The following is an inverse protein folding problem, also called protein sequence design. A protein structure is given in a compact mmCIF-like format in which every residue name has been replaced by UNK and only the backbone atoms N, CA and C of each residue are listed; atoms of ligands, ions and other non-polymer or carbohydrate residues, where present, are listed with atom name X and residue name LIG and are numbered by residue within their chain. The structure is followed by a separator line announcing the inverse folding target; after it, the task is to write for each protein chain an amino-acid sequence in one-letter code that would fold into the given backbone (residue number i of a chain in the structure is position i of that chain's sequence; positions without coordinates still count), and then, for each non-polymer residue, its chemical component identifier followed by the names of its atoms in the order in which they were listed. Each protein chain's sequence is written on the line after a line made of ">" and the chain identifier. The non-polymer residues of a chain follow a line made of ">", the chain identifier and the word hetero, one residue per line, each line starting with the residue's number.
data_IF_403967993180
#
_entry.id   IF_403967993180
#
_cell.length_a   1.000
_cell.length_b   1.000
_cell.length_c   1.000
_cell.angle_alpha   90.00
_cell.angle_beta   90.00
_cell.angle_gamma   90.00
#
_symmetry.space_group_name_H-M   'P 1'
#
loop_
_entity.id
_entity.type
_entity.pdbx_description
1 polymer ?
#
# COMPACT_ATOMS: atom_id res chain seq x y z
N UNK A 1 18.71 50.37 4.31
CA UNK A 1 19.45 49.77 3.55
C UNK A 1 18.72 48.19 3.61
N UNK A 2 18.15 48.31 2.40
CA UNK A 2 18.33 47.99 0.59
C UNK A 2 19.83 46.79 0.49
N UNK A 3 19.36 46.12 -0.27
CA UNK A 3 20.09 44.72 -0.66
C UNK A 3 19.51 44.10 -1.95
N UNK A 4 19.16 44.90 -2.79
CA UNK A 4 18.71 44.22 -3.97
C UNK A 4 19.93 42.78 -4.95
N UNK A 5 19.27 41.92 -5.31
CA UNK A 5 20.27 41.17 -6.28
C UNK A 5 18.99 41.19 -7.73
N UNK A 6 19.24 41.26 -8.74
CA UNK A 6 18.40 41.53 -9.66
C UNK A 6 19.49 41.11 -10.88
N UNK A 7 18.83 40.07 -11.68
CA UNK A 7 19.22 39.54 -12.81
C UNK A 7 18.27 38.67 -13.65
N UNK A 8 17.02 38.74 -14.77
CA UNK A 8 17.36 39.89 -15.97
C UNK A 8 16.45 38.88 -16.70
N UNK A 9 15.47 39.23 -17.08
CA UNK A 9 15.09 39.23 -18.55
C UNK A 9 15.45 38.96 -19.59
N UNK A 10 14.58 38.38 -21.05
CA UNK A 10 13.14 39.43 -21.77
C UNK A 10 12.63 37.78 -22.23
N UNK A 11 10.90 37.82 -22.54
CA UNK A 11 10.25 39.29 -22.98
C UNK A 11 10.14 38.59 -24.29
N UNK A 12 8.98 37.67 -24.52
CA UNK A 12 7.91 37.56 -26.27
C UNK A 12 8.57 37.27 -27.34
N UNK A 13 7.54 37.49 -28.67
CA UNK A 13 6.73 36.20 -28.37
C UNK A 13 6.13 35.37 -29.62
N UNK A 14 5.75 34.42 -29.89
CA UNK A 14 4.79 34.64 -31.22
C UNK A 14 3.85 33.13 -31.18
N UNK A 15 2.57 33.61 -30.98
CA UNK A 15 1.76 32.41 -31.81
C UNK A 15 1.45 32.44 -33.02
N UNK A 16 1.33 31.19 -34.22
CA UNK A 16 0.70 30.34 -34.59
C UNK A 16 0.65 29.00 -34.90
N UNK A 17 -0.75 28.47 -35.02
CA UNK A 17 -1.40 27.69 -35.22
C UNK A 17 -0.26 26.22 -35.67
N UNK A 18 -0.76 25.07 -35.28
CA UNK A 18 -1.50 23.71 -35.90
C UNK A 18 -1.73 22.54 -35.49
N UNK A 19 -2.53 21.92 -35.40
CA UNK A 19 -2.90 20.47 -35.03
C UNK A 19 -3.52 20.22 -33.88
N UNK A 20 -4.83 20.27 -33.78
CA UNK A 20 -5.58 19.27 -33.50
C UNK A 20 -4.57 17.80 -33.89
N UNK A 21 -4.74 17.60 -32.03
CA UNK A 21 -4.97 15.92 -31.99
C UNK A 21 -4.98 15.97 -30.45
N UNK A 22 -6.07 16.43 -29.66
CA UNK A 22 -6.69 15.58 -28.48
C UNK A 22 -7.65 14.99 -28.36
N UNK A 23 -7.26 13.41 -28.23
CA UNK A 23 -8.38 12.71 -28.20
C UNK A 23 -7.56 11.42 -27.30
N UNK A 24 -8.75 11.47 -26.22
CA UNK A 24 -8.48 10.28 -24.88
C UNK A 24 -7.44 9.87 -24.38
N UNK A 25 -6.35 10.77 -24.62
CA UNK A 25 -4.99 10.08 -23.67
C UNK A 25 -4.67 10.62 -21.81
N UNK A 26 -5.30 12.59 -22.41
CA UNK A 26 -4.91 13.11 -21.67
C UNK A 26 -5.65 13.15 -20.24
N UNK A 27 -7.35 12.47 -20.19
CA UNK A 27 -8.16 12.20 -19.56
C UNK A 27 -7.71 11.35 -18.26
N UNK A 28 -7.12 10.01 -19.14
CA UNK A 28 -6.40 9.12 -18.54
C UNK A 28 -5.41 8.62 -17.37
N UNK A 29 -4.61 10.12 -18.29
CA UNK A 29 -3.40 10.60 -17.17
C UNK A 29 -3.57 11.24 -16.25
N UNK A 30 -4.37 12.00 -16.18
CA UNK A 30 -5.15 12.88 -15.30
C UNK A 30 -5.77 11.81 -14.45
N UNK A 31 -6.36 11.07 -14.10
CA UNK A 31 -7.39 10.37 -13.27
C UNK A 31 -5.97 9.52 -12.48
N UNK A 32 -5.22 8.61 -13.36
CA UNK A 32 -3.95 7.94 -12.84
C UNK A 32 -3.08 8.91 -12.30
N UNK A 33 -2.94 10.36 -13.08
CA UNK A 33 -1.97 10.85 -11.89
C UNK A 33 -2.77 11.53 -10.61
N UNK A 34 -3.82 11.18 -10.45
CA UNK A 34 -4.74 12.06 -9.52
C UNK A 34 -4.53 10.42 -8.35
N UNK A 35 -4.46 9.23 -9.27
CA UNK A 35 -3.93 7.98 -7.78
C UNK A 35 -2.72 7.84 -7.66
N UNK A 36 -1.76 8.31 -8.74
CA UNK A 36 -0.40 8.52 -8.64
C UNK A 36 0.62 9.58 -8.04
N UNK A 37 -0.18 10.43 -7.41
CA UNK A 37 0.62 11.52 -6.81
C UNK A 37 0.54 11.15 -5.41
N UNK A 38 -0.46 10.13 -4.65
CA UNK A 38 0.30 9.49 -3.74
C UNK A 38 1.14 8.24 -3.60
N UNK A 39 1.96 8.14 -4.78
CA UNK A 39 2.66 7.25 -4.54
C UNK A 39 4.39 7.99 -4.89
N UNK A 40 4.70 9.06 -4.34
CA UNK A 40 5.53 10.03 -3.92
C UNK A 40 6.21 9.93 -2.69
N UNK A 41 7.77 9.13 -2.52
CA UNK A 41 8.52 9.52 -1.61
C UNK A 41 8.37 10.70 -0.95
N UNK A 42 7.69 10.58 0.18
CA UNK A 42 7.77 12.60 1.09
C UNK A 42 8.75 12.06 2.04
N UNK A 43 9.41 13.50 2.36
CA UNK A 43 9.89 13.77 3.53
C UNK A 43 9.19 13.34 5.01
N UNK A 44 9.93 12.92 5.97
CA UNK A 44 9.39 12.33 7.23
C UNK A 44 9.03 12.80 8.08
N UNK A 45 8.97 14.83 7.76
CA UNK A 45 8.41 16.16 8.87
C UNK A 45 7.55 16.54 9.09
N UNK A 46 6.28 16.31 8.12
CA UNK A 46 5.29 16.97 8.50
C UNK A 46 3.72 16.07 8.21
N UNK A 47 3.23 16.16 8.87
CA UNK A 47 2.08 15.58 8.96
C UNK A 47 0.86 15.97 7.82
N UNK A 48 0.93 16.23 6.90
CA UNK A 48 0.41 16.57 5.53
C UNK A 48 -0.84 15.92 6.02
N UNK A 49 -1.79 15.92 6.22
CA UNK A 49 -3.22 15.84 5.98
C UNK A 49 -3.64 16.51 4.83
N UNK A 50 -3.29 15.64 3.51
CA UNK A 50 -3.57 15.98 2.32
C UNK A 50 -5.09 15.79 2.26
N UNK A 51 -5.55 16.85 0.90
CA UNK A 51 -6.55 17.15 1.09
C UNK A 51 -8.45 16.31 1.17
N UNK A 52 -8.60 16.69 2.43
CA UNK A 52 -10.08 15.68 2.71
C UNK A 52 -10.74 15.41 2.02
N UNK A 53 -10.91 14.37 0.90
CA UNK A 53 -11.57 14.36 -0.01
C UNK A 53 -13.28 14.12 0.44
N UNK A 54 -13.71 15.19 -0.20
CA UNK A 54 -15.61 14.80 0.44
C UNK A 54 -15.74 13.44 0.58
N UNK A 55 -17.28 13.10 1.29
CA UNK A 55 -17.45 11.81 1.34
C UNK A 55 -18.35 11.88 0.33
N UNK A 56 -17.87 10.92 -0.73
CA UNK A 56 -19.09 10.75 -1.97
C UNK A 56 -20.45 10.33 -1.55
N UNK A 57 -21.44 11.17 -1.99
CA UNK A 57 -22.68 10.62 -1.66
C UNK A 57 -23.31 9.77 -2.46
N UNK A 58 -24.56 8.53 -1.37
CA UNK A 58 -24.60 7.69 -1.44
C UNK A 58 -24.97 7.52 -3.62
N UNK A 59 -24.53 6.91 -4.11
CA UNK A 59 -24.43 6.03 -5.19
C UNK A 59 -23.37 6.58 -6.24
N UNK A 60 -22.48 7.75 -5.70
CA UNK A 60 -21.35 8.08 -6.51
C UNK A 60 -20.46 7.41 -6.63
N UNK A 61 -20.33 6.12 -5.28
CA UNK A 61 -19.38 5.12 -5.30
C UNK A 61 -19.61 4.44 -6.82
N UNK A 62 -20.99 3.76 -7.17
CA UNK A 62 -21.57 3.08 -7.73
C UNK A 62 -21.20 3.01 -9.23
N UNK A 63 -21.57 4.45 -9.49
CA UNK A 63 -21.27 5.25 -11.13
C UNK A 63 -19.42 5.47 -10.77
N UNK A 64 -18.98 5.94 -10.23
CA UNK A 64 -17.34 6.00 -10.30
C UNK A 64 -16.87 4.28 -10.24
N UNK A 65 -17.10 3.51 -9.50
CA UNK A 65 -16.57 2.40 -9.85
C UNK A 65 -16.89 1.53 -11.39
N UNK A 66 -18.58 1.43 -11.81
CA UNK A 66 -18.44 1.05 -13.24
C UNK A 66 -18.09 2.04 -13.95
N UNK A 67 -17.76 3.11 -14.13
CA UNK A 67 -16.92 4.27 -15.33
C UNK A 67 -15.32 3.49 -14.84
N UNK A 68 -15.21 2.88 -13.91
CA UNK A 68 -13.67 2.83 -13.89
C UNK A 68 -13.41 0.78 -14.18
N UNK A 69 -14.00 0.33 -13.95
CA UNK A 69 -14.49 -1.25 -14.83
C UNK A 69 -15.29 -1.33 -15.60
N UNK A 70 -15.67 -0.02 -16.70
CA UNK A 70 -16.20 -0.24 -17.90
C UNK A 70 -15.89 -1.11 -19.53
N UNK A 71 -14.10 -1.31 -19.18
CA UNK A 71 -13.06 -1.69 -20.09
C UNK A 71 -12.98 -3.20 -19.41
N UNK A 72 -13.64 -3.66 -18.42
CA UNK A 72 -13.32 -5.04 -17.72
C UNK A 72 -14.47 -5.94 -18.34
N UNK A 73 -13.27 -6.96 -18.98
CA UNK A 73 -14.46 -7.96 -19.92
C UNK A 73 -15.21 -9.05 -18.54
N UNK A 74 -14.62 -8.84 -17.21
CA UNK A 74 -15.27 -10.03 -16.51
C UNK A 74 -16.00 -9.63 -15.45
N UNK A 75 -16.63 -10.12 -14.77
CA UNK A 75 -18.37 -9.76 -13.79
C UNK A 75 -17.68 -8.48 -12.75
N UNK A 76 -16.84 -7.63 -12.82
CA UNK A 76 -16.92 -6.68 -12.19
C UNK A 76 -18.07 -5.75 -12.02
N UNK A 77 -18.47 -5.52 -13.44
CA UNK A 77 -19.48 -4.22 -13.79
C UNK A 77 -20.80 -5.00 -13.01
N UNK A 78 -21.01 -6.13 -13.33
CA UNK A 78 -22.15 -6.49 -13.03
C UNK A 78 -22.11 -6.97 -11.34
N UNK A 79 -21.48 -6.99 -10.84
CA UNK A 79 -21.29 -7.49 -9.30
C UNK A 79 -21.42 -5.58 -8.59
N UNK A 80 -21.19 -4.88 -8.96
CA UNK A 80 -21.31 -3.26 -8.71
C UNK A 80 -22.40 -3.22 -8.73
N UNK A 81 -23.07 -3.58 -10.39
CA UNK A 81 -24.16 -2.99 -10.31
C UNK A 81 -25.19 -4.10 -9.57
N UNK A 82 -24.93 -5.27 -9.22
CA UNK A 82 -25.91 -6.08 -8.15
C UNK A 82 -26.32 -5.18 -6.68
N UNK A 83 -24.85 -4.93 -6.31
CA UNK A 83 -24.59 -4.54 -5.05
C UNK A 83 -25.66 -3.63 -4.22
N UNK A 84 -26.58 -4.02 -3.49
CA UNK A 84 -27.51 -3.35 -2.71
C UNK A 84 -26.95 -2.54 -1.86
N UNK A 85 -26.27 -2.67 -1.24
CA UNK A 85 -26.00 -2.12 -0.03
C UNK A 85 -25.27 -0.48 -0.35
N UNK A 86 -25.18 0.14 0.30
CA UNK A 86 -24.03 1.45 0.17
C UNK A 86 -22.75 1.16 0.21
N UNK A 87 -21.81 1.44 -0.85
CA UNK A 87 -20.81 1.43 -0.97
C UNK A 87 -19.82 2.41 -0.82
N UNK A 88 -18.97 2.17 0.47
CA UNK A 88 -18.02 2.97 0.97
C UNK A 88 -17.08 3.10 0.63
N UNK A 89 -15.95 4.12 0.75
CA UNK A 89 -14.47 3.93 0.58
C UNK A 89 -13.71 4.11 1.43
N UNK A 90 -13.13 3.64 2.33
CA UNK A 90 -11.57 3.81 2.81
C UNK A 90 -10.52 4.51 2.42
N UNK A 91 -9.96 5.14 2.75
CA UNK A 91 -8.69 5.48 2.66
C UNK A 91 -7.77 4.43 3.23
N UNK A 92 -6.62 3.71 2.36
CA UNK A 92 -5.39 3.21 2.72
C UNK A 92 -4.44 4.09 3.09
N UNK A 93 -3.95 3.96 4.57
CA UNK A 93 -2.72 4.44 4.73
C UNK A 93 -1.24 3.06 5.07
N UNK A 94 -0.32 3.72 4.78
CA UNK A 94 0.80 2.61 5.07
C UNK A 94 1.23 3.64 6.29
N UNK A 95 2.04 2.90 6.50
CA UNK A 95 2.85 3.54 8.13
C UNK A 95 4.57 3.78 7.50
N UNK A 96 5.30 4.43 8.11
CA UNK A 96 7.38 4.44 7.27
C UNK A 96 7.40 3.62 8.49
N UNK A 97 8.60 3.20 8.15
CA UNK A 97 9.28 2.37 8.86
C UNK A 97 9.74 3.33 10.08
N UNK A 98 9.47 2.52 11.31
CA UNK A 98 9.94 2.96 12.58
C UNK A 98 11.04 2.83 12.84
N UNK A 99 11.83 3.58 13.22
CA UNK A 99 13.31 3.49 13.66
C UNK A 99 13.96 2.41 14.71
N UNK A 100 12.90 2.26 15.33
CA UNK A 100 12.68 1.80 16.61
C UNK A 100 11.78 1.66 17.27
N UNK A 101 11.24 -0.16 17.82
CA UNK A 101 10.10 -0.17 18.42
C UNK A 101 9.84 -0.58 20.03
N UNK A 102 10.90 -0.09 20.11
CA UNK A 102 10.84 -0.36 21.99
C UNK A 102 12.22 1.12 22.94
N UNK A 103 11.62 0.90 24.18
CA UNK A 103 12.78 1.57 24.64
C UNK A 103 12.78 0.33 26.09
N UNK A 104 13.16 1.13 27.03
CA UNK A 104 13.14 0.49 28.48
C UNK A 104 11.59 -0.29 28.82
N UNK A 105 10.56 0.42 28.74
CA UNK A 105 9.73 0.17 29.33
C UNK A 105 8.45 0.48 28.95
N UNK A 106 9.03 0.75 27.46
CA UNK A 106 7.62 0.41 25.90
C UNK A 106 8.09 -0.13 25.22
N UNK A 107 7.04 -0.84 24.76
CA UNK A 107 7.17 -1.58 22.78
C UNK A 107 5.54 -1.42 21.65
N UNK A 108 6.02 -1.06 21.07
CA UNK A 108 5.05 -1.00 20.16
C UNK A 108 4.74 -2.45 19.65
N UNK A 109 3.54 -2.39 19.12
CA UNK A 109 3.29 -4.19 18.56
C UNK A 109 2.17 -3.72 17.43
N UNK A 110 1.89 -4.65 16.42
CA UNK A 110 0.75 -4.44 15.24
C UNK A 110 0.55 -3.71 14.76
N UNK A 111 -0.48 -3.01 14.18
CA UNK A 111 -0.78 -1.83 13.45
C UNK A 111 0.20 -0.61 13.81
N UNK A 112 0.18 -0.40 15.29
CA UNK A 112 1.14 0.95 15.37
C UNK A 112 2.41 0.67 15.29
N UNK A 113 2.98 -0.41 14.95
CA UNK A 113 4.35 -0.94 14.85
C UNK A 113 4.74 -1.30 13.02
N UNK A 114 3.88 -1.42 12.64
CA UNK A 114 3.85 -1.94 11.03
C UNK A 114 2.45 -2.15 11.06
N UNK A 115 1.58 -1.37 9.85
CA UNK A 115 0.44 -1.01 9.49
C UNK A 115 0.72 -1.33 7.65
N UNK A 116 0.99 -2.76 7.34
CA UNK A 116 1.12 -3.27 6.02
C UNK A 116 -0.38 -3.24 5.34
N UNK A 117 0.37 -3.14 3.69
CA UNK A 117 -0.89 -2.73 3.43
C UNK A 117 -1.83 -3.94 2.69
N UNK A 118 -3.20 -3.17 2.85
CA UNK A 118 -4.31 -4.59 3.22
C UNK A 118 -4.67 -5.78 2.20
N UNK A 119 -3.90 -5.63 0.63
CA UNK A 119 -3.35 -6.38 0.01
C UNK A 119 -2.85 -7.77 0.29
N UNK A 120 -2.05 -7.65 1.58
CA UNK A 120 -1.57 -8.59 2.30
C UNK A 120 -2.26 -9.64 2.96
N UNK A 121 -3.44 -8.91 3.11
CA UNK A 121 -4.42 -10.21 4.18
C UNK A 121 -3.83 -10.36 5.60
N UNK A 122 -2.65 -10.10 5.84
CA UNK A 122 -1.57 -10.69 7.13
C UNK A 122 -1.35 -9.57 8.36
N UNK A 123 -2.01 -8.51 8.53
CA UNK A 123 -2.23 -7.42 9.69
C UNK A 123 -2.64 -8.14 10.81
N UNK A 124 -3.74 -8.52 10.53
CA UNK A 124 -4.64 -9.48 12.04
C UNK A 124 -3.01 -10.60 12.86
N UNK A 125 -3.39 -11.30 11.62
CA UNK A 125 -1.94 -12.05 11.79
C UNK A 125 -0.64 -12.02 12.34
N UNK A 126 -0.39 -10.80 11.91
CA UNK A 126 1.02 -10.31 12.30
C UNK A 126 1.01 -9.63 13.86
N UNK A 127 -0.47 -9.16 13.94
CA UNK A 127 -0.79 -8.77 15.49
C UNK A 127 -0.96 -9.71 16.72
N UNK A 128 -1.46 -10.69 15.92
CA UNK A 128 -1.19 -12.09 16.76
C UNK A 128 0.21 -12.46 16.78
N UNK A 129 0.98 -12.80 15.95
CA UNK A 129 2.32 -13.22 16.53
C UNK A 129 3.33 -12.75 17.09
N UNK A 130 3.03 -11.10 16.94
CA UNK A 130 3.54 -10.37 18.06
C UNK A 130 3.34 -10.46 19.56
N UNK A 131 2.00 -10.43 19.70
CA UNK A 131 1.59 -10.56 21.04
C UNK A 131 1.65 -11.93 21.41
N UNK A 132 2.38 -13.10 20.56
CA UNK A 132 2.88 -14.47 20.88
C UNK A 132 4.31 -14.36 21.25
N UNK A 133 5.21 -13.83 20.83
CA UNK A 133 6.26 -13.47 20.95
C UNK A 133 6.86 -12.84 21.83
N UNK A 134 6.15 -11.34 22.11
CA UNK A 134 6.31 -10.60 23.00
C UNK A 134 6.12 -10.83 24.32
N UNK A 135 4.95 -11.84 24.47
CA UNK A 135 4.74 -12.46 25.88
C UNK A 135 5.64 -14.27 26.29
N UNK A 136 6.32 -14.77 25.11
CA UNK A 136 7.72 -15.38 24.88
C UNK A 136 8.41 -14.96 25.52
N UNK A 137 8.76 -13.67 25.23
CA UNK A 137 10.08 -12.87 25.52
C UNK A 137 9.83 -12.31 26.64
N UNK A 138 8.87 -12.06 27.27
CA UNK A 138 8.69 -11.30 28.74
C UNK A 138 8.91 -12.53 29.42
N UNK A 139 7.97 -14.28 29.13
CA UNK A 139 8.60 -15.00 30.07
C UNK A 139 9.97 -16.08 30.21
N UNK A 140 10.78 -15.69 29.43
CA UNK A 140 11.85 -15.83 28.93
C UNK A 140 13.57 -15.28 29.37
N UNK A 141 12.99 -14.08 29.31
CA UNK A 141 14.03 -12.79 29.61
C UNK A 141 13.98 -12.29 30.80
N UNK A 142 14.89 -11.97 31.73
CA UNK A 142 14.47 -11.56 33.04
C UNK A 142 14.28 -10.11 33.20
N UNK A 143 14.24 -9.03 32.26
CA UNK A 143 13.74 -7.62 31.96
C UNK A 143 13.06 -7.30 31.12
N UNK A 144 11.83 -6.56 31.17
CA UNK A 144 11.14 -5.94 29.78
C UNK A 144 12.00 -5.37 28.95
N UNK A 145 13.40 -4.35 29.19
CA UNK A 145 13.78 -4.31 28.14
C UNK A 145 14.50 -5.02 27.29
N UNK A 146 14.92 -6.21 28.01
CA UNK A 146 15.59 -7.29 27.25
C UNK A 146 14.76 -8.07 26.42
N UNK A 147 13.53 -8.19 27.10
CA UNK A 147 12.21 -8.73 25.93
C UNK A 147 12.14 -8.28 24.93
N UNK A 148 11.91 -6.90 24.84
CA UNK A 148 11.18 -5.52 24.25
C UNK A 148 12.94 -5.69 23.09
N UNK A 149 13.95 -5.96 23.36
CA UNK A 149 14.84 -5.23 22.61
C UNK A 149 15.07 -7.13 21.69
N UNK A 150 14.99 -8.39 22.49
CA UNK A 150 14.88 -9.43 22.14
C UNK A 150 13.20 -9.74 21.02
N UNK A 151 12.34 -9.18 21.02
CA UNK A 151 11.40 -8.88 20.28
C UNK A 151 11.20 -8.28 19.21
N UNK A 152 12.17 -7.43 19.03
CA UNK A 152 12.56 -6.53 17.88
C UNK A 152 12.84 -7.33 17.07
N UNK A 153 14.32 -7.84 17.32
CA UNK A 153 15.41 -8.52 16.66
C UNK A 153 14.47 -9.79 15.67
N UNK A 154 13.55 -10.59 16.39
CA UNK A 154 13.11 -11.53 16.16
C UNK A 154 11.67 -11.07 14.90
N UNK A 155 11.06 -9.89 15.29
CA UNK A 155 9.94 -9.59 14.55
C UNK A 155 10.29 -8.63 13.46
N UNK A 156 10.73 -8.14 13.48
CA UNK A 156 11.60 -6.93 12.58
C UNK A 156 11.75 -7.58 10.79
N UNK A 157 12.46 -8.35 11.13
CA UNK A 157 13.02 -9.31 9.70
C UNK A 157 11.30 -9.99 8.73
N UNK A 158 10.53 -10.60 10.14
CA UNK A 158 9.20 -10.98 9.24
C UNK A 158 8.23 -9.94 8.98
N UNK A 159 8.32 -9.18 9.49
CA UNK A 159 7.29 -8.05 9.22
C UNK A 159 7.55 -7.22 7.89
N UNK A 160 9.11 -7.21 8.03
CA UNK A 160 9.45 -6.62 6.35
C UNK A 160 9.58 -7.61 5.27
N UNK A 161 9.75 -8.90 5.46
CA UNK A 161 9.25 -9.56 4.66
C UNK A 161 8.08 -9.49 3.62
N UNK A 162 7.05 -9.89 4.71
CA UNK A 162 5.47 -9.28 4.50
C UNK A 162 5.34 -7.69 3.57
N UNK A 163 5.49 -6.92 4.54
CA UNK A 163 5.71 -5.09 3.85
C UNK A 163 6.25 -5.64 2.06
N UNK A 164 7.12 -5.85 2.13
CA UNK A 164 8.11 -5.96 0.86
C UNK A 164 7.32 -7.28 0.21
N UNK A 165 6.76 -8.15 -0.19
CA UNK A 165 5.55 -9.01 -0.35
C UNK A 165 4.56 -7.81 -1.23
N UNK A 166 3.62 -7.24 -0.26
CA UNK A 166 2.95 -6.36 0.05
C UNK A 166 2.68 -5.37 -1.80
N UNK A 167 3.84 -5.18 -1.21
CA UNK A 167 4.47 -4.18 -2.19
C UNK A 167 4.48 -4.52 -3.48
N UNK A 168 5.00 -5.80 -3.82
CA UNK A 168 5.41 -6.69 -5.06
C UNK A 168 4.00 -6.77 -5.56
N UNK A 169 2.77 -7.40 -4.62
CA UNK A 169 1.52 -7.80 -5.08
C UNK A 169 0.64 -6.39 -5.50
N UNK A 170 0.71 -5.25 -5.10
CA UNK A 170 0.10 -4.60 -5.66
C UNK A 170 0.84 -3.67 -6.81
N UNK A 171 2.14 -3.82 -7.17
CA UNK A 171 2.77 -3.18 -8.04
C UNK A 171 2.56 -4.53 -9.66
N UNK A 172 2.00 -5.26 -9.08
CA UNK A 172 1.70 -6.23 -10.27
C UNK A 172 0.38 -6.44 -10.43
N UNK A 173 -0.63 -5.76 -9.72
CA UNK A 173 -1.73 -5.53 -9.61
C UNK A 173 -2.25 -3.93 -11.17
N UNK A 174 -1.62 -2.73 -10.39
CA UNK A 174 -1.51 -1.91 -11.42
C UNK A 174 -0.67 -1.83 -13.27
N UNK A 175 -0.95 -2.96 -13.12
CA UNK A 175 -0.30 -3.67 -15.02
C UNK A 175 -1.52 -3.19 -15.62
N UNK A 176 -0.71 -2.14 -17.03
CA UNK A 176 -2.08 -1.38 -17.58
C UNK A 176 -1.90 -2.15 -18.99
N UNK A 177 -2.75 -2.00 -19.72
CA UNK A 177 -2.46 -2.18 -21.48
C UNK A 177 -2.64 -3.54 -21.63
N UNK A 178 -1.37 -4.03 -23.24
CA UNK A 178 -1.75 -5.47 -23.43
C UNK A 178 -0.43 -6.22 -22.41
N UNK A 179 0.04 -5.78 -20.98
CA UNK A 179 0.94 -6.18 -19.88
C UNK A 179 -0.58 -6.78 -19.21
N UNK A 180 -1.33 -6.48 -19.61
CA UNK A 180 -2.98 -7.19 -18.48
C UNK A 180 -3.27 -8.55 -19.00
N UNK A 181 -3.54 -8.15 -20.72
CA UNK A 181 -3.78 -9.51 -21.35
C UNK A 181 -2.96 -10.57 -21.35
N UNK A 182 -1.84 -10.23 -21.05
CA UNK A 182 -0.78 -11.32 -21.04
C UNK A 182 -0.36 -12.15 -19.96
N UNK A 183 -0.80 -11.13 -18.78
CA UNK A 183 -1.08 -12.00 -17.03
C UNK A 183 -2.47 -12.48 -16.91
N UNK A 184 -3.08 -12.45 -17.67
CA UNK A 184 -4.64 -12.61 -17.72
C UNK A 184 -4.61 -13.80 -18.46
N UNK A 185 -3.91 -14.10 -19.42
CA UNK A 185 -3.88 -15.28 -20.13
C UNK A 185 -2.57 -16.17 -19.35
N UNK A 186 -1.67 -15.59 -18.76
CA UNK A 186 -0.34 -16.32 -18.22
C UNK A 186 -0.94 -16.86 -16.20
N UNK A 187 -1.71 -16.23 -16.14
CA UNK A 187 -2.22 -16.06 -14.55
C UNK A 187 -2.17 -17.50 -13.78
N UNK A 188 -3.28 -18.22 -14.76
CA UNK A 188 -3.50 -19.72 -14.99
C UNK A 188 -2.95 -20.50 -14.52
N UNK A 189 -1.57 -20.44 -14.88
CA UNK A 189 -0.66 -21.17 -15.45
C UNK A 189 0.58 -20.74 -14.15
N UNK A 190 0.37 -19.65 -14.44
CA UNK A 190 1.44 -19.46 -12.70
C UNK A 190 0.97 -19.24 -11.61
N UNK A 191 -0.95 -19.48 -11.40
CA UNK A 191 -0.98 -19.70 -10.09
C UNK A 191 -0.89 -21.24 -9.99
N UNK A 192 -1.25 -21.87 -10.80
CA UNK A 192 -0.41 -23.31 -10.12
C UNK A 192 0.68 -23.82 -9.97
N UNK A 193 1.78 -22.82 -10.47
CA UNK A 193 3.19 -22.91 -10.20
C UNK A 193 3.04 -22.24 -8.81
N UNK A 194 2.87 -21.17 -8.52
CA UNK A 194 3.14 -20.32 -7.49
C UNK A 194 1.89 -21.00 -5.87
N UNK A 195 0.88 -21.80 -6.42
CA UNK A 195 0.20 -22.51 -5.20
C UNK A 195 1.58 -23.78 -4.48
N UNK A 196 2.05 -24.42 -5.12
CA UNK A 196 2.99 -24.80 -4.76
C UNK A 196 4.27 -24.63 -4.19
N UNK A 197 4.95 -23.41 -4.37
CA UNK A 197 5.76 -22.51 -4.15
C UNK A 197 6.35 -22.51 -2.76
N UNK A 198 7.65 -22.67 -2.76
CA UNK A 198 8.31 -22.44 -1.37
C UNK A 198 8.24 -21.44 -0.64
N UNK A 199 8.04 -20.66 -1.40
CA UNK A 199 7.68 -18.84 -1.14
C UNK A 199 6.26 -18.90 -0.22
N UNK A 200 5.52 -19.52 -0.83
CA UNK A 200 3.48 -19.84 -0.07
C UNK A 200 3.99 -19.96 1.14
N UNK A 201 4.83 -21.37 1.27
CA UNK A 201 5.12 -22.32 2.40
C UNK A 201 5.77 -21.53 3.30
N UNK A 202 6.41 -20.34 3.10
CA UNK A 202 7.54 -19.68 3.97
C UNK A 202 6.76 -18.63 4.53
N UNK A 203 5.40 -18.01 3.52
CA UNK A 203 4.51 -16.75 4.27
C UNK A 203 3.53 -17.40 5.21
N UNK A 204 2.90 -18.47 4.86
CA UNK A 204 2.05 -19.16 5.81
C UNK A 204 2.02 -19.88 6.91
N UNK A 205 3.77 -20.48 6.89
CA UNK A 205 4.01 -21.84 7.81
C UNK A 205 5.37 -21.19 8.42
N UNK A 206 5.39 -19.68 9.34
CA UNK A 206 5.66 -19.00 10.37
C UNK A 206 5.36 -19.66 11.54
N UNK A 207 6.00 -20.16 12.13
CA UNK A 207 5.85 -20.52 13.74
C UNK A 207 6.52 -20.13 14.69
N UNK A 208 6.20 -19.87 15.82
CA UNK A 208 6.63 -19.25 17.18
C UNK A 208 6.82 -21.03 17.25
N UNK A 209 8.04 -21.41 17.78
CA UNK A 209 7.99 -22.63 19.21
C UNK A 209 8.19 -21.92 20.39
N UNK A 210 6.90 -22.12 21.09
CA UNK A 210 6.60 -21.54 22.35
C UNK A 210 7.25 -22.12 23.18
N UNK A 211 8.06 -23.64 23.21
CA UNK A 211 8.50 -24.03 24.36
C UNK A 211 10.09 -24.16 24.08
N UNK A 212 10.82 -24.01 22.78
CA UNK A 212 12.15 -23.23 22.85
C UNK A 212 11.96 -22.13 23.90
N UNK A 213 13.50 -21.96 24.12
CA UNK A 213 14.08 -20.97 25.30
C UNK A 213 14.13 -19.96 24.30
#
# INVERSE_FOLDING_TARGET
>A
MQGRCVIGKPFLPQLHDSLIYLDKTAARLDAARTLAEGFHHRDPGVADHGPQRRPATRGEWKRRLTGLFADDLGPATRLIEATSRELAASPVHTLPQLPRWHDDRMIVIGDAAHAPSPSSGQGASLSIEDAVQLAKNLRDLPSPGQASAAFDRARRPRVQQIIKQAARVNSSKAATGASRVFRDAMLPHILRLIANSKHSRQLYGYHIDWEAP
#
